data_IF_561849936989
#
_entry.id   IF_561849936989
#
_cell.length_a   1.000
_cell.length_b   1.000
_cell.length_c   1.000
_cell.angle_alpha   90.00
_cell.angle_beta   90.00
_cell.angle_gamma   90.00
#
_symmetry.space_group_name_H-M   'P 1'
#
loop_
_entity.id
_entity.type
_entity.pdbx_description
1 polymer ?
#
# COMPACT_ATOMS: atom_id res chain seq x y z
N UNK A 1 -10.16 -1.92 -2.33
CA UNK A 1 -9.77 -2.09 -3.50
C UNK A 1 -9.32 -3.47 -3.67
N UNK A 2 -9.88 -4.56 -4.76
CA UNK A 2 -9.77 -5.96 -4.81
C UNK A 2 -8.13 -6.36 -4.33
N UNK A 3 -6.94 -5.39 -5.01
CA UNK A 3 -6.02 -6.08 -4.72
C UNK A 3 -5.02 -6.01 -3.95
N UNK A 4 -5.55 -5.06 -3.00
CA UNK A 4 -5.48 -5.38 -1.35
C UNK A 4 -6.05 -6.01 -0.68
N UNK A 5 -7.39 -5.90 -0.11
CA UNK A 5 -8.59 -6.34 0.32
C UNK A 5 -7.99 -8.77 0.28
N UNK A 6 -7.88 -8.82 -1.43
CA UNK A 6 -8.11 -10.06 -1.50
C UNK A 6 -6.64 -10.37 -1.24
N UNK A 7 -5.66 -9.56 -1.34
CA UNK A 7 -4.15 -10.01 -0.74
C UNK A 7 -4.00 -10.02 0.81
N UNK A 8 -4.53 -9.05 1.11
CA UNK A 8 -4.48 -9.31 2.86
C UNK A 8 -5.13 -10.10 3.56
N UNK A 9 -6.31 -11.17 2.58
CA UNK A 9 -7.09 -12.21 2.63
C UNK A 9 -6.20 -13.41 2.62
N UNK A 10 -5.70 -13.84 1.72
CA UNK A 10 -4.57 -14.45 1.39
C UNK A 10 -3.65 -14.78 2.89
N UNK A 11 -2.81 -13.44 2.35
CA UNK A 11 -1.84 -13.57 3.50
C UNK A 11 -2.19 -14.04 4.77
N UNK A 12 -3.44 -13.62 5.43
CA UNK A 12 -4.03 -14.18 6.34
C UNK A 12 -3.87 -15.20 6.69
N UNK A 13 -4.59 -16.31 5.45
CA UNK A 13 -4.96 -17.53 5.04
C UNK A 13 -3.28 -18.49 5.13
N UNK A 14 -2.35 -17.72 5.12
CA UNK A 14 -0.89 -18.15 4.62
C UNK A 14 -0.57 -18.58 3.84
N UNK A 15 -0.60 -17.69 2.42
CA UNK A 15 -0.33 -17.71 1.02
C UNK A 15 0.91 -16.86 1.30
N UNK A 16 1.70 -17.45 0.78
CA UNK A 16 3.01 -16.07 0.51
C UNK A 16 3.32 -15.25 -0.77
N UNK A 17 2.47 -16.22 -1.78
CA UNK A 17 2.52 -14.91 -2.66
C UNK A 17 0.78 -14.80 -2.80
N UNK A 18 0.30 -13.52 -2.42
CA UNK A 18 -1.06 -13.42 -2.56
C UNK A 18 -1.48 -12.90 -3.89
N UNK A 19 -0.44 -12.57 -4.74
CA UNK A 19 -1.31 -12.67 -6.10
C UNK A 19 -1.21 -13.26 -7.17
N UNK A 20 -1.00 -14.40 -7.18
CA UNK A 20 -0.70 -15.98 -7.88
C UNK A 20 -1.77 -16.62 -7.38
N UNK A 21 -3.06 -16.49 -7.02
CA UNK A 21 -4.10 -17.44 -6.51
C UNK A 21 -5.37 -18.04 -7.88
N UNK A 22 -5.27 -19.43 -7.47
CA UNK A 22 -5.91 -19.80 -8.33
C UNK A 22 -7.47 -19.62 -7.88
N UNK A 23 -8.56 -19.81 -8.50
CA UNK A 23 -9.84 -19.82 -8.92
C UNK A 23 -10.00 -20.34 -7.03
N UNK A 24 -9.92 -21.62 -7.04
CA UNK A 24 -9.97 -22.17 -5.63
C UNK A 24 -9.37 -21.60 -4.66
N UNK A 25 -8.53 -20.83 -4.58
CA UNK A 25 -7.75 -20.47 -3.20
C UNK A 25 -8.22 -18.63 -3.43
N UNK A 26 -8.87 -17.93 -4.54
CA UNK A 26 -9.77 -17.00 -4.47
C UNK A 26 -11.03 -17.06 -4.00
N UNK A 27 -11.59 -18.45 -3.71
CA UNK A 27 -12.71 -19.35 -3.12
C UNK A 27 -12.80 -19.31 -1.62
N UNK A 28 -11.51 -19.37 -1.62
CA UNK A 28 -11.18 -19.63 -0.09
C UNK A 28 -10.90 -18.49 0.76
N UNK A 29 -10.60 -17.19 0.38
CA UNK A 29 -10.63 -15.80 0.30
C UNK A 29 -11.58 -15.25 0.53
N UNK A 30 -12.67 -15.42 -0.45
CA UNK A 30 -13.70 -14.76 -0.34
C UNK A 30 -14.86 -15.75 0.99
N UNK A 31 -14.67 -16.80 1.43
CA UNK A 31 -15.27 -18.17 2.40
C UNK A 31 -14.75 -17.44 3.62
N UNK A 32 -13.54 -17.01 3.81
CA UNK A 32 -12.61 -16.38 4.97
C UNK A 32 -13.23 -14.99 5.50
N UNK A 33 -13.29 -14.10 4.24
CA UNK A 33 -14.17 -12.79 4.26
C UNK A 33 -15.35 -13.01 5.17
N UNK A 34 -16.55 -14.02 4.12
CA UNK A 34 -17.86 -13.84 4.56
C UNK A 34 -17.84 -14.92 6.14
N UNK A 35 -17.00 -15.45 6.33
CA UNK A 35 -17.23 -16.36 7.91
C UNK A 35 -16.75 -14.96 9.04
N UNK A 36 -15.95 -14.31 8.42
CA UNK A 36 -15.38 -13.17 9.84
C UNK A 36 -15.83 -11.72 9.36
N UNK A 37 -17.46 -11.67 8.61
CA UNK A 37 -17.96 -10.83 8.31
C UNK A 37 -18.38 -9.77 9.38
N UNK A 38 -18.68 -10.20 10.60
CA UNK A 38 -19.04 -9.37 12.22
C UNK A 38 -17.44 -9.12 12.51
N UNK A 39 -16.21 -9.02 11.98
CA UNK A 39 -14.92 -8.18 12.70
C UNK A 39 -14.48 -7.07 11.49
N UNK A 40 -15.25 -7.35 10.67
CA UNK A 40 -14.94 -5.93 9.09
C UNK A 40 -15.78 -4.57 9.34
N UNK A 41 -16.03 -3.78 9.15
CA UNK A 41 -16.78 -2.53 9.60
C UNK A 41 -16.66 -2.27 8.50
N UNK A 42 -15.77 -1.75 7.79
CA UNK A 42 -16.14 -1.24 6.37
C UNK A 42 -14.72 -1.93 5.09
N UNK A 43 -14.98 -1.51 4.02
CA UNK A 43 -14.17 -1.21 2.80
C UNK A 43 -13.97 0.02 2.45
N UNK A 44 -13.00 0.90 3.66
CA UNK A 44 -13.35 2.29 3.00
C UNK A 44 -12.66 2.41 1.75
N UNK A 45 -13.19 3.87 1.30
CA UNK A 45 -12.89 4.69 0.30
C UNK A 45 -11.99 5.47 -0.09
N UNK A 46 -11.37 5.81 1.01
CA UNK A 46 -10.09 6.87 0.49
C UNK A 46 -9.54 7.30 2.22
N UNK A 47 -8.47 7.67 2.41
CA UNK A 47 -7.65 8.05 3.21
C UNK A 47 -8.44 8.30 4.14
N UNK A 48 -8.82 9.87 3.88
CA UNK A 48 -9.80 10.52 5.27
C UNK A 48 -10.77 9.65 5.93
N UNK A 49 -11.19 9.01 5.23
CA UNK A 49 -12.41 7.53 5.79
C UNK A 49 -11.80 6.75 6.94
N UNK A 50 -10.79 6.35 6.40
CA UNK A 50 -9.71 5.66 7.26
C UNK A 50 -9.36 6.27 8.49
N UNK A 51 -8.93 7.67 8.31
CA UNK A 51 -8.42 8.15 9.29
C UNK A 51 -9.45 8.54 10.42
N UNK A 52 -10.74 9.00 9.76
CA UNK A 52 -11.61 9.28 11.10
C UNK A 52 -12.29 8.32 11.65
N UNK A 53 -12.59 7.21 11.10
CA UNK A 53 -12.80 5.87 11.61
C UNK A 53 -11.97 5.42 12.76
N UNK A 54 -10.79 5.78 12.69
CA UNK A 54 -10.01 5.34 13.57
C UNK A 54 -9.48 5.90 14.96
N UNK A 55 -9.93 7.78 14.21
CA UNK A 55 -10.27 8.58 15.12
C UNK A 55 -10.90 8.19 16.38
N UNK A 56 -12.20 8.08 15.62
CA UNK A 56 -13.82 8.36 16.61
C UNK A 56 -13.79 7.03 17.20
N UNK A 57 -12.83 5.66 17.02
CA UNK A 57 -12.67 4.04 17.98
C UNK A 57 -13.33 3.20 17.32
N UNK A 58 -14.48 3.58 15.54
CA UNK A 58 -15.03 3.09 15.08
C UNK A 58 -14.39 1.54 14.70
N UNK A 59 -12.81 1.88 14.08
CA UNK A 59 -11.64 0.39 14.20
C UNK A 59 -11.22 0.16 15.33
N UNK A 60 -10.64 -0.79 15.45
CA UNK A 60 -9.14 -0.64 16.04
C UNK A 60 -7.90 -0.89 14.81
N UNK A 61 -8.11 -0.91 13.87
CA UNK A 61 -7.01 -1.24 12.44
C UNK A 61 -7.70 -1.11 11.46
N UNK A 62 -6.59 -1.73 10.38
CA UNK A 62 -6.83 -2.12 9.02
C UNK A 62 -5.72 -1.89 8.36
N UNK A 63 -5.90 -2.04 7.23
CA UNK A 63 -4.89 -1.93 6.31
C UNK A 63 -4.78 -0.09 5.99
N UNK A 64 -3.56 -0.01 6.13
CA UNK A 64 -3.23 1.74 5.97
C UNK A 64 -1.77 1.82 5.28
N UNK A 65 -1.68 3.12 5.48
CA UNK A 65 -0.22 3.77 4.40
C UNK A 65 0.74 4.48 5.18
N UNK A 66 2.23 4.25 5.46
CA UNK A 66 3.09 4.70 5.84
C UNK A 66 2.80 6.31 6.82
N UNK A 67 1.90 7.28 5.98
CA UNK A 67 1.75 8.61 6.30
C UNK A 67 1.00 8.41 7.77
N UNK A 68 -0.10 7.22 7.77
CA UNK A 68 -1.61 7.16 8.74
C UNK A 68 -0.64 7.37 10.10
N UNK A 69 0.17 6.29 10.47
CA UNK A 69 0.82 6.58 11.75
C UNK A 69 1.14 8.09 12.29
N UNK A 70 2.19 8.57 11.16
CA UNK A 70 1.96 10.31 11.23
C UNK A 70 1.07 11.40 11.30
N UNK A 71 0.07 11.08 10.48
CA UNK A 71 -0.80 12.23 10.79
C UNK A 71 -2.04 11.78 11.98
N UNK A 72 -2.16 10.76 12.29
CA UNK A 72 -2.60 10.13 13.67
C UNK A 72 -2.21 10.94 14.81
N UNK A 73 -0.58 10.80 14.86
CA UNK A 73 0.08 11.46 16.26
C UNK A 73 -0.11 12.67 15.90
N UNK A 74 -0.30 13.60 14.80
CA UNK A 74 -0.66 14.96 15.23
C UNK A 74 -1.27 15.33 15.32
N UNK A 75 -2.93 14.76 15.47
CA UNK A 75 -3.89 14.68 16.73
C UNK A 75 -4.10 14.22 18.13
N UNK A 76 -3.09 13.38 18.21
CA UNK A 76 -2.83 12.74 19.52
C UNK A 76 -3.08 11.63 20.09
N UNK A 77 -3.59 10.52 18.53
CA UNK A 77 -4.06 9.60 18.66
C UNK A 77 -2.62 8.35 18.19
N UNK A 78 -2.37 7.19 18.85
CA UNK A 78 -1.34 6.11 18.68
C UNK A 78 -1.88 5.48 17.53
N UNK A 79 -0.93 5.31 16.83
CA UNK A 79 -1.30 3.86 15.66
C UNK A 79 0.37 3.23 15.09
N UNK A 80 0.43 2.76 14.76
CA UNK A 80 1.53 1.79 14.48
C UNK A 80 0.98 1.08 13.30
N UNK A 81 2.37 -0.11 13.16
CA UNK A 81 2.04 -1.40 11.56
C UNK A 81 2.73 -2.35 13.07
N UNK A 82 1.36 -3.48 12.68
CA UNK A 82 2.15 -4.72 13.16
C UNK A 82 3.21 -5.88 11.93
N UNK A 83 4.08 -6.49 12.56
CA UNK A 83 4.65 -7.24 12.09
C UNK A 83 3.88 -8.23 11.60
N UNK A 84 4.21 -8.46 9.88
CA UNK A 84 3.33 -9.37 9.08
C UNK A 84 4.22 -10.67 8.85
N UNK A 85 4.14 -11.85 9.59
CA UNK A 85 4.52 -13.46 9.76
C UNK A 85 5.23 -13.62 8.47
N UNK A 86 4.34 -13.36 7.23
CA UNK A 86 4.09 -13.81 5.85
C UNK A 86 4.88 -12.84 4.62
N UNK A 87 5.11 -11.67 5.73
CA UNK A 87 5.69 -10.57 4.49
C UNK A 87 4.45 -9.27 4.60
N UNK A 88 4.98 -7.97 4.45
CA UNK A 88 4.40 -6.70 4.30
C UNK A 88 3.91 -6.23 2.53
N UNK A 89 3.15 -5.95 2.54
CA UNK A 89 2.32 -5.15 1.40
C UNK A 89 3.40 -4.31 1.01
N UNK A 90 3.77 -4.04 -0.67
CA UNK A 90 4.23 -2.67 -0.44
C UNK A 90 4.16 -2.33 -2.25
N UNK A 91 4.48 -1.48 -2.28
CA UNK A 91 3.82 0.00 -3.61
C UNK A 91 4.96 0.38 -3.95
N UNK A 92 5.06 0.31 -5.40
CA UNK A 92 6.27 1.20 -6.57
C UNK A 92 5.54 1.65 -7.38
N UNK A 93 5.38 2.95 -7.32
CA UNK A 93 5.01 4.06 -8.49
C UNK A 93 5.89 4.27 -9.25
N UNK A 94 5.54 4.29 -10.75
CA UNK A 94 6.52 4.96 -11.64
C UNK A 94 5.28 5.74 -12.48
N UNK A 95 6.19 6.56 -13.27
CA UNK A 95 5.60 7.99 -14.00
C UNK A 95 5.63 7.26 -15.81
N UNK A 96 4.65 7.27 -16.19
CA UNK A 96 4.94 6.69 -17.47
C UNK A 96 4.30 7.95 -18.56
N UNK A 97 4.81 7.43 -19.64
CA UNK A 97 4.42 8.46 -21.02
C UNK A 97 3.43 7.96 -21.68
N UNK A 98 2.19 8.42 -21.99
CA UNK A 98 0.96 7.67 -22.94
C UNK A 98 1.47 7.74 -24.49
N UNK A 99 1.47 6.56 -24.87
CA UNK A 99 1.51 6.65 -26.32
C UNK A 99 0.90 7.79 -26.86
N UNK A 100 -0.12 8.40 -26.52
CA UNK A 100 -0.77 9.57 -27.52
C UNK A 100 -0.56 10.65 -27.04
N UNK A 101 0.70 10.78 -26.13
CA UNK A 101 1.12 12.46 -26.02
C UNK A 101 1.67 13.08 -26.78
N UNK A 102 1.30 14.12 -26.63
CA UNK A 102 1.65 15.23 -27.84
C UNK A 102 2.72 16.25 -27.68
N UNK A 103 3.32 16.53 -26.56
CA UNK A 103 4.29 16.80 -26.19
C UNK A 103 5.33 16.10 -25.28
N UNK A 104 6.40 15.11 -26.32
CA UNK A 104 7.10 13.86 -24.98
C UNK A 104 8.61 15.16 -24.39
N UNK A 105 8.74 16.11 -24.86
CA UNK A 105 10.25 17.01 -24.10
C UNK A 105 9.56 18.03 -23.20
N UNK A 106 8.20 18.18 -22.86
CA UNK A 106 7.72 18.52 -21.36
C UNK A 106 7.64 17.45 -20.71
N UNK A 107 7.26 16.13 -21.06
CA UNK A 107 7.04 15.11 -20.00
C UNK A 107 8.18 14.36 -19.97
N UNK A 108 9.34 14.35 -20.39
CA UNK A 108 10.54 14.24 -19.67
C UNK A 108 10.79 15.23 -19.22
N UNK A 109 11.07 16.06 -19.41
CA UNK A 109 10.89 17.44 -18.48
C UNK A 109 10.43 17.32 -16.49
N UNK A 110 8.91 16.96 -16.54
CA UNK A 110 8.25 16.69 -16.01
C UNK A 110 9.08 15.16 -14.59
N UNK A 111 9.38 14.24 -15.51
CA UNK A 111 10.34 13.05 -14.92
C UNK A 111 10.84 13.15 -14.23
N UNK A 112 12.29 14.05 -14.95
CA UNK A 112 13.52 14.65 -14.80
C UNK A 112 13.82 15.60 -13.74
N UNK A 113 12.29 16.23 -13.49
CA UNK A 113 12.07 17.06 -12.15
C UNK A 113 11.86 16.36 -11.37
N UNK A 114 10.57 15.50 -11.28
CA UNK A 114 10.40 14.57 -10.13
C UNK A 114 11.67 13.20 -9.50
N UNK A 115 12.39 12.84 -10.59
CA UNK A 115 13.50 11.98 -9.94
C UNK A 115 14.60 13.07 -9.21
N UNK A 116 14.80 14.29 -9.88
CA UNK A 116 15.87 14.88 -8.94
C UNK A 116 15.75 15.14 -7.66
N UNK A 117 16.91 15.62 -6.72
CA UNK A 117 17.32 15.25 -5.77
C UNK A 117 16.06 16.05 -4.68
N UNK A 118 16.15 17.35 -5.54
CA UNK A 118 14.45 18.37 -4.59
C UNK A 118 13.55 17.72 -4.22
N UNK A 119 13.03 17.10 -5.43
CA UNK A 119 11.44 16.53 -5.44
C UNK A 119 11.91 15.19 -4.65
N UNK A 120 12.92 14.50 -4.85
CA UNK A 120 12.87 13.04 -4.05
C UNK A 120 13.37 13.57 -2.47
N UNK A 121 14.11 14.63 -1.76
CA UNK A 121 14.27 14.99 -0.80
C UNK A 121 12.86 15.28 0.05
N UNK A 122 12.44 16.44 -0.44
CA UNK A 122 10.68 16.73 -0.34
C UNK A 122 10.11 15.05 -0.06
N UNK A 123 9.89 13.97 -0.81
CA UNK A 123 8.87 12.91 -0.83
C UNK A 123 9.10 12.35 0.58
N UNK A 124 10.55 12.18 0.91
CA UNK A 124 11.02 11.38 2.19
C UNK A 124 10.34 12.78 3.31
N UNK A 125 11.09 13.67 3.33
CA UNK A 125 11.12 14.78 4.85
C UNK A 125 9.43 15.02 4.79
N UNK A 126 8.47 14.86 4.07
CA UNK A 126 7.45 15.68 4.42
C UNK A 126 6.18 14.40 4.08
N UNK A 127 6.07 13.24 3.24
CA UNK A 127 5.51 12.35 2.80
C UNK A 127 6.37 10.86 3.92
N UNK A 128 7.38 10.73 4.15
CA UNK A 128 7.96 9.95 4.78
C UNK A 128 7.82 8.50 3.94
N UNK A 129 7.99 8.67 2.00
CA UNK A 129 8.10 7.69 1.46
C UNK A 129 9.32 7.41 1.23
N UNK A 130 9.63 6.35 0.54
CA UNK A 130 10.81 5.82 0.41
C UNK A 130 10.93 6.17 -1.07
N UNK A 131 12.60 7.31 -1.21
CA UNK A 131 12.79 7.20 -2.79
C UNK A 131 13.92 6.43 -3.23
N UNK A 132 13.72 6.77 -4.66
CA UNK A 132 14.75 6.02 -5.60
C UNK A 132 15.70 6.61 -6.48
N UNK A 133 16.30 7.80 -5.68
CA UNK A 133 17.32 8.22 -6.02
C UNK A 133 18.76 8.44 -4.88
N UNK A 134 19.45 7.90 -5.43
CA UNK A 134 20.58 7.56 -4.24
C UNK A 134 21.64 8.87 -4.08
N UNK A 135 21.47 9.93 -4.39
CA UNK A 135 22.05 10.99 -4.46
C UNK A 135 21.12 11.70 -3.15
N UNK A 136 19.76 11.89 -3.46
CA UNK A 136 18.81 12.06 -2.26
C UNK A 136 19.29 11.37 -0.62
N UNK A 137 19.34 9.84 -0.41
CA UNK A 137 19.42 9.08 0.29
C UNK A 137 20.92 9.48 1.19
N UNK A 138 21.84 9.93 0.03
CA UNK A 138 23.55 10.00 0.48
C UNK A 138 23.63 11.50 1.12
N UNK A 139 22.71 12.56 0.51
CA UNK A 139 22.48 14.01 1.61
C UNK A 139 21.58 14.04 2.44
N UNK A 140 20.14 13.48 2.46
CA UNK A 140 19.30 12.89 3.49
C UNK A 140 20.03 13.65 4.79
N UNK A 141 19.27 14.02 5.84
CA UNK A 141 19.83 14.09 7.43
C UNK A 141 19.47 12.84 7.92
N UNK A 142 20.63 12.60 8.87
CA UNK A 142 20.84 10.99 8.95
C UNK A 142 19.79 10.26 9.76
N UNK A 143 18.48 11.16 10.16
CA UNK A 143 17.65 10.96 11.00
C UNK A 143 16.17 10.75 10.54
N UNK A 144 16.41 11.32 8.45
CA UNK A 144 15.29 11.03 7.77
C UNK A 144 15.75 9.79 7.25
N UNK A 145 16.78 8.89 7.08
CA UNK A 145 17.03 8.13 6.46
C UNK A 145 16.75 7.01 7.34
N UNK A 146 17.50 6.93 8.84
CA UNK A 146 16.68 6.11 10.04
C UNK A 146 15.54 5.63 10.26
N UNK A 147 14.82 6.90 10.01
CA UNK A 147 13.53 7.03 10.34
C UNK A 147 12.52 6.28 8.87
N UNK A 148 13.24 6.21 8.06
CA UNK A 148 12.31 5.39 6.67
C UNK A 148 13.47 4.64 6.44
N UNK A 149 14.07 3.56 6.94
CA UNK A 149 15.33 2.31 7.43
C UNK A 149 15.70 2.24 5.21
N UNK A 150 16.07 3.60 5.23
CA UNK A 150 16.59 3.78 3.58
C UNK A 150 17.82 3.62 4.02
N UNK A 151 18.99 3.26 5.08
CA UNK A 151 20.13 2.59 4.77
C UNK A 151 19.95 1.01 5.14
N UNK A 152 18.58 0.53 5.35
CA UNK A 152 18.38 -0.96 5.39
C UNK A 152 17.82 -1.78 4.57
N UNK A 153 17.98 -1.48 3.56
CA UNK A 153 17.55 -1.97 2.32
C UNK A 153 16.77 -3.20 2.04
N UNK A 154 17.67 -4.34 3.23
CA UNK A 154 17.38 -5.36 3.53
C UNK A 154 15.81 -5.65 3.70
N UNK A 155 15.04 -5.21 4.38
CA UNK A 155 13.99 -4.71 4.44
C UNK A 155 13.02 -5.28 3.63
N UNK A 156 13.52 -4.45 2.06
CA UNK A 156 12.37 -4.95 1.25
C UNK A 156 12.25 -6.46 0.82
N UNK A 157 13.16 -7.34 1.32
CA UNK A 157 13.93 -8.22 0.97
C UNK A 157 12.35 -9.33 1.05
N UNK A 158 11.69 -8.90 2.27
CA UNK A 158 10.32 -9.42 2.68
C UNK A 158 9.37 -8.67 2.37
N UNK A 159 9.09 -7.86 1.09
CA UNK A 159 8.25 -7.15 0.89
C UNK A 159 7.85 -7.64 -0.15
N UNK A 160 6.27 -7.26 0.09
CA UNK A 160 5.50 -8.34 -1.29
C UNK A 160 4.91 -6.73 -2.30
N UNK A 161 5.68 -6.73 -3.40
CA UNK A 161 4.88 -5.49 -4.18
C UNK A 161 3.56 -5.81 -5.13
N UNK A 162 2.89 -4.85 -4.91
CA UNK A 162 1.77 -4.94 -5.52
C UNK A 162 1.71 -5.31 -6.43
N UNK A 163 1.13 -6.56 -7.74
CA UNK A 163 0.99 -7.28 -8.85
C UNK A 163 -0.32 -7.11 -9.21
N UNK A 164 -0.38 -6.90 -10.82
CA UNK A 164 -1.96 -7.16 -11.25
C UNK A 164 -1.80 -8.65 -11.37
N UNK A 165 -2.97 -9.18 -10.84
CA UNK A 165 -2.89 -10.70 -10.99
C UNK A 165 -3.42 -11.30 -12.44
N UNK A 166 -2.62 -12.66 -12.72
CA UNK A 166 -2.76 -13.29 -14.26
C UNK A 166 -4.29 -13.31 -14.83
N UNK A 167 -5.12 -13.79 -13.50
CA UNK A 167 -5.78 -14.00 -13.68
C UNK A 167 -6.96 -12.99 -12.65
N UNK A 168 -7.16 -11.39 -13.65
CA UNK A 168 -7.45 -10.51 -13.12
C UNK A 168 -9.33 -10.05 -12.89
N UNK A 169 -9.25 -10.91 -14.32
CA UNK A 169 -11.11 -11.07 -14.47
C UNK A 169 -11.81 -12.20 -12.88
N UNK A 170 -11.32 -13.02 -12.84
CA UNK A 170 -11.62 -14.11 -12.09
C UNK A 170 -11.46 -13.10 -9.99
N UNK A 171 -10.31 -12.32 -9.90
CA UNK A 171 -10.18 -11.19 -8.76
C UNK A 171 -11.49 -10.45 -8.92
N UNK A 172 -11.70 -9.86 -10.11
CA UNK A 172 -12.67 -9.14 -10.27
C UNK A 172 -14.07 -9.42 -9.59
N UNK A 173 -14.36 -10.68 -10.01
CA UNK A 173 -16.25 -11.60 -9.84
C UNK A 173 -15.48 -11.42 -8.09
N UNK A 174 -14.86 -12.08 -7.54
CA UNK A 174 -14.40 -12.26 -6.48
C UNK A 174 -14.85 -11.25 -5.55
N UNK A 175 -14.12 -9.87 -5.79
CA UNK A 175 -14.74 -9.27 -5.45
C UNK A 175 -15.83 -8.15 -5.06
N UNK A 176 -16.33 -8.75 -6.11
CA UNK A 176 -17.93 -8.41 -6.47
C UNK A 176 -18.70 -9.36 -5.27
N UNK A 177 -18.52 -10.31 -5.09
CA UNK A 177 -18.78 -11.88 -4.60
C UNK A 177 -18.98 -11.41 -2.85
N UNK A 178 -17.48 -10.89 -2.76
CA UNK A 178 -17.06 -10.81 -1.43
C UNK A 178 -18.18 -9.27 -1.02
N UNK A 179 -18.22 -8.31 -1.77
CA UNK A 179 -18.82 -7.07 -1.37
C UNK A 179 -20.16 -7.28 -1.30
N UNK A 180 -21.00 -8.28 -2.07
CA UNK A 180 -22.39 -8.41 -1.74
C UNK A 180 -23.10 -9.64 -0.71
N UNK A 181 -21.84 -9.97 -0.31
CA UNK A 181 -21.70 -10.85 1.13
C UNK A 181 -21.55 -10.48 2.56
N UNK A 182 -21.23 -9.38 2.06
CA UNK A 182 -20.89 -8.15 3.66
C UNK A 182 -21.77 -6.89 3.48
N UNK A 183 -23.05 -6.88 2.87
CA UNK A 183 -24.24 -5.82 3.26
C UNK A 183 -24.77 -6.83 3.77
#
# INVERSE_FOLDING_TARGET
>A
SPYYSIAIGALALGYTDPYNLTQEDLDKVRDYFLAHKDQFRTFYEGDSQFLNLYKSGEIAGGMGFNDYPITLAQSGEKADFLPVPNGTLTWTCGWAIPKSAQNLDAAYAMINHYLAPPAQDYYAENYNYWISNQKSIDQLPAKTVQALSLDHPDVMSSAIATQIAPNYDEWLKTWAEIKAGMS
#
